data_IF_703969588240
#
_entry.id   IF_703969588240
#
_cell.length_a   1.000
_cell.length_b   1.000
_cell.length_c   1.000
_cell.angle_alpha   90.00
_cell.angle_beta   90.00
_cell.angle_gamma   90.00
#
_symmetry.space_group_name_H-M   'P 1'
#
loop_
_entity.id
_entity.type
_entity.pdbx_description
1 polymer ?
#
# COMPACT_ATOMS: atom_id res chain seq x y z
N UNK A 1 7.01 -17.21 9.48
CA UNK A 1 5.94 -16.10 8.44
C UNK A 1 5.36 -17.03 8.07
N UNK A 2 4.01 -16.90 8.89
CA UNK A 2 2.42 -17.41 9.05
C UNK A 2 1.85 -16.47 9.09
N UNK A 3 2.48 -14.86 9.35
CA UNK A 3 1.17 -13.90 9.53
C UNK A 3 0.32 -13.89 8.30
N UNK A 4 -0.80 -13.47 8.69
CA UNK A 4 -1.55 -13.34 7.37
C UNK A 4 -2.43 -11.47 7.29
N UNK A 5 -1.84 -11.39 8.75
CA UNK A 5 -2.32 -9.68 8.79
C UNK A 5 -1.29 -8.57 9.58
N UNK A 6 -1.13 -7.61 9.49
CA UNK A 6 -0.56 -6.28 10.35
C UNK A 6 -1.37 -5.42 10.89
N UNK A 7 -1.62 -5.65 11.69
CA UNK A 7 -2.68 -4.89 12.73
C UNK A 7 -2.30 -3.37 12.64
N UNK A 8 -3.22 -3.04 13.11
CA UNK A 8 -3.44 -1.45 13.45
C UNK A 8 -2.04 -0.46 14.18
N UNK A 9 -1.11 0.00 13.10
CA UNK A 9 -0.02 0.92 13.29
C UNK A 9 1.13 0.00 14.15
N UNK A 10 0.89 -1.15 13.91
CA UNK A 10 2.40 -2.39 14.04
C UNK A 10 3.57 -1.21 14.16
N UNK A 11 3.89 -0.81 12.90
CA UNK A 11 5.47 -0.48 12.61
C UNK A 11 4.52 1.06 12.38
N UNK A 12 4.03 2.10 12.81
CA UNK A 12 3.82 3.16 12.48
C UNK A 12 4.78 3.97 13.23
N UNK A 13 5.48 5.28 12.21
CA UNK A 13 6.62 5.80 12.12
C UNK A 13 7.88 5.09 12.72
N UNK A 14 7.77 4.03 12.21
CA UNK A 14 9.09 3.07 12.29
C UNK A 14 10.24 3.45 11.41
N UNK A 15 11.30 4.59 11.42
CA UNK A 15 12.47 5.10 11.12
C UNK A 15 13.01 3.56 10.33
N UNK A 16 13.46 2.55 10.98
CA UNK A 16 14.63 1.74 11.03
C UNK A 16 14.11 0.56 9.93
N UNK A 17 12.65 -0.01 9.66
CA UNK A 17 12.12 -1.06 9.54
C UNK A 17 12.62 -0.65 7.61
N UNK A 18 13.41 -1.56 7.05
CA UNK A 18 13.31 -1.34 5.43
C UNK A 18 13.09 -2.33 4.70
N UNK A 19 12.55 -3.31 5.19
CA UNK A 19 12.09 -4.81 4.37
C UNK A 19 10.99 -5.74 4.63
N UNK A 20 10.03 -5.36 4.45
CA UNK A 20 9.08 -6.49 4.80
C UNK A 20 8.95 -8.05 4.11
N UNK A 21 9.30 -8.70 4.58
CA UNK A 21 8.86 -9.84 3.79
C UNK A 21 7.54 -10.92 4.72
N UNK A 22 6.40 -11.12 3.82
CA UNK A 22 5.36 -11.36 4.48
C UNK A 22 3.93 -12.24 3.40
N UNK A 23 4.85 -13.51 2.75
CA UNK A 23 3.97 -14.21 1.59
C UNK A 23 2.62 -14.58 1.70
N UNK A 24 2.30 -14.12 3.02
CA UNK A 24 1.46 -15.11 3.36
C UNK A 24 0.16 -13.68 4.23
N UNK A 25 0.83 -12.59 4.03
CA UNK A 25 0.08 -11.66 4.54
C UNK A 25 -1.17 -10.95 3.50
N UNK A 26 -2.44 -11.03 3.47
CA UNK A 26 -3.48 -10.86 3.02
C UNK A 26 -4.27 -9.06 3.39
N UNK A 27 -4.24 -8.39 4.70
CA UNK A 27 -4.48 -7.26 5.30
C UNK A 27 -3.45 -6.97 5.93
N UNK A 28 -3.19 -5.41 5.32
CA UNK A 28 -2.58 -4.31 6.62
C UNK A 28 -3.58 -3.65 6.87
N UNK A 29 -3.90 -3.62 8.36
CA UNK A 29 -4.82 -2.40 8.79
C UNK A 29 -4.32 -1.33 8.78
N UNK A 30 -4.97 -0.34 9.17
CA UNK A 30 -4.93 1.15 9.34
C UNK A 30 -4.00 1.74 10.37
N UNK A 31 -2.98 2.33 9.54
CA UNK A 31 -1.56 3.45 10.34
C UNK A 31 -0.09 1.83 9.98
N UNK A 32 -0.63 1.06 9.54
CA UNK A 32 0.27 -0.06 9.93
C UNK A 32 1.89 0.42 9.87
N UNK A 33 2.10 0.93 8.80
CA UNK A 33 3.46 1.53 7.99
C UNK A 33 3.37 2.67 7.85
N UNK A 34 2.55 3.31 8.90
CA UNK A 34 2.59 5.23 8.59
C UNK A 34 3.62 5.80 9.10
N UNK A 35 4.31 6.75 8.02
CA UNK A 35 5.32 6.92 7.63
C UNK A 35 6.84 6.33 8.24
N UNK A 36 7.18 5.25 7.34
CA UNK A 36 8.05 4.15 7.49
C UNK A 36 9.12 4.65 6.15
N UNK A 37 9.50 5.50 6.59
CA UNK A 37 10.20 6.37 5.68
C UNK A 37 11.68 5.39 5.17
N UNK A 38 11.86 4.63 5.61
CA UNK A 38 12.91 3.73 5.30
C UNK A 38 12.43 2.24 4.94
N UNK A 39 11.80 1.94 4.57
CA UNK A 39 10.80 1.30 4.48
C UNK A 39 11.08 1.04 2.57
N UNK A 40 11.65 0.17 1.87
CA UNK A 40 11.66 -0.01 0.89
C UNK A 40 10.94 -1.06 0.22
N UNK A 41 11.28 -2.19 0.37
CA UNK A 41 10.21 -3.11 -0.47
C UNK A 41 9.43 -3.92 0.89
N UNK A 42 8.33 -4.23 0.05
CA UNK A 42 6.81 -4.82 0.94
C UNK A 42 6.37 -6.21 0.32
N UNK A 43 7.36 -7.37 0.18
CA UNK A 43 7.17 -8.59 -0.17
C UNK A 43 5.69 -9.58 0.20
N UNK A 44 4.96 -9.15 -0.24
CA UNK A 44 3.27 -9.64 0.41
C UNK A 44 2.92 -9.82 -0.89
N UNK A 45 2.59 -11.32 -1.34
CA UNK A 45 2.42 -11.79 -2.61
C UNK A 45 0.66 -12.22 -2.46
N UNK A 46 -0.10 -12.21 -1.53
CA UNK A 46 -1.43 -12.34 -1.08
C UNK A 46 -2.48 -11.39 -0.62
N UNK A 47 -1.72 -10.09 -0.54
CA UNK A 47 -2.06 -8.89 -0.07
C UNK A 47 -3.62 -8.61 -0.77
N UNK A 48 -4.69 -8.16 -0.25
CA UNK A 48 -6.22 -8.26 -0.78
C UNK A 48 -6.68 -7.17 -0.13
N UNK A 49 -6.32 -6.01 1.38
CA UNK A 49 -7.05 -5.25 1.85
C UNK A 49 -5.57 -4.30 2.14
N UNK A 50 -6.22 -3.19 2.29
CA UNK A 50 -4.87 -1.87 2.82
C UNK A 50 -5.74 -0.75 3.17
N UNK A 51 -5.85 -0.49 4.42
CA UNK A 51 -6.57 0.18 5.55
C UNK A 51 -6.33 1.97 5.69
N UNK A 52 -6.87 2.52 6.00
CA UNK A 52 -6.83 3.90 6.06
C UNK A 52 -5.07 4.15 6.17
N UNK A 53 -4.91 5.39 5.34
CA UNK A 53 -3.16 5.77 5.77
C UNK A 53 -2.16 4.07 5.98
N UNK A 54 -2.43 3.42 5.64
CA UNK A 54 -1.82 2.31 6.29
C UNK A 54 -0.44 2.29 5.52
N UNK A 55 -0.21 2.76 4.39
CA UNK A 55 1.60 3.20 3.92
C UNK A 55 2.01 4.38 3.42
N UNK A 56 0.97 5.05 4.33
CA UNK A 56 0.82 7.09 4.12
C UNK A 56 2.29 6.84 4.61
N UNK A 57 3.57 7.32 3.43
CA UNK A 57 4.44 8.67 4.05
C UNK A 57 5.66 7.44 3.82
N UNK A 58 5.37 5.95 2.99
CA UNK A 58 6.60 5.07 2.89
C UNK A 58 7.38 5.74 1.84
N UNK A 59 7.92 6.65 1.82
CA UNK A 59 8.84 7.85 0.42
C UNK A 59 9.51 6.94 0.05
N UNK A 60 9.86 5.88 0.68
CA UNK A 60 11.33 5.29 -0.11
C UNK A 60 10.53 3.33 -0.42
N UNK A 61 9.09 3.49 -0.30
CA UNK A 61 8.90 2.24 -0.76
C UNK A 61 8.99 2.18 -2.37
N UNK A 62 9.45 1.85 -3.23
CA UNK A 62 9.40 2.10 -4.46
C UNK A 62 8.46 0.61 -5.18
N UNK A 63 8.25 -0.10 -4.65
CA UNK A 63 7.67 -1.89 -5.00
C UNK A 63 7.12 -2.32 -3.69
N UNK A 64 5.92 -2.37 -4.09
CA UNK A 64 4.62 -3.65 -3.83
C UNK A 64 3.89 -4.32 -4.63
N UNK A 65 3.42 -5.33 -4.42
CA UNK A 65 2.35 -6.14 -5.01
C UNK A 65 1.01 -5.71 -4.97
N UNK A 66 0.42 -5.29 -5.76
CA UNK A 66 -0.98 -4.86 -5.61
C UNK A 66 -2.06 -5.26 -6.64
N UNK A 67 -1.55 -6.56 -7.21
CA UNK A 67 -2.45 -6.77 -8.38
C UNK A 67 -3.50 -7.24 -8.12
N UNK A 68 -4.35 -7.96 -6.72
CA UNK A 68 -4.95 -8.55 -6.48
C UNK A 68 -5.52 -8.16 -5.24
N UNK A 69 -5.34 -6.15 -5.09
CA UNK A 69 -6.00 -5.93 -3.68
C UNK A 69 -7.21 -5.08 -4.29
N UNK A 70 -8.33 -5.46 -3.19
CA UNK A 70 -9.63 -5.33 -3.59
C UNK A 70 -9.98 -3.99 -2.60
N UNK A 71 -9.54 -3.58 -2.05
CA UNK A 71 -9.62 -2.36 -1.13
C UNK A 71 -8.39 -1.93 -0.91
N UNK A 72 -8.21 -0.26 -1.21
CA UNK A 72 -7.50 0.35 -0.79
C UNK A 72 -8.23 1.79 -0.10
N UNK A 73 -7.87 1.55 1.34
CA UNK A 73 -8.60 2.68 2.24
C UNK A 73 -7.67 3.65 1.59
N UNK A 74 -9.02 5.70 2.26
CA UNK A 74 -8.41 6.55 2.24
C UNK A 74 -6.96 6.81 2.86
N UNK A 75 -6.07 7.69 1.97
CA UNK A 75 -4.98 7.95 1.90
C UNK A 75 -3.71 6.91 1.92
N UNK A 76 -4.17 5.44 1.58
CA UNK A 76 -3.87 4.28 2.15
C UNK A 76 -2.28 4.49 1.56
N UNK A 77 -1.93 4.96 0.05
CA UNK A 77 -0.75 4.98 -0.95
C UNK A 77 -0.63 6.06 -0.71
N UNK A 78 -0.76 7.60 -0.03
CA UNK A 78 -0.68 8.39 -0.26
C UNK A 78 1.05 8.77 -0.07
N UNK A 79 1.63 10.13 -0.84
CA UNK A 79 3.29 10.31 -0.68
C UNK A 79 4.03 8.95 -0.10
N UNK A 80 3.88 7.48 -1.33
CA UNK A 80 4.93 6.91 -1.35
C UNK A 80 5.41 6.83 -2.42
N UNK A 81 6.83 6.33 -2.13
CA UNK A 81 7.73 5.95 -3.19
C UNK A 81 7.40 4.96 -4.36
N UNK A 82 6.31 4.48 -5.08
CA UNK A 82 5.81 3.55 -5.66
C UNK A 82 6.13 4.58 -7.17
N UNK A 83 6.70 3.70 -7.61
CA UNK A 83 6.34 4.11 -9.70
C UNK A 83 5.65 3.91 -10.35
N UNK A 84 5.05 2.62 -10.10
CA UNK A 84 3.98 2.19 -10.80
C UNK A 84 2.79 1.34 -9.70
N UNK A 85 1.88 1.27 -10.37
CA UNK A 85 0.81 0.47 -9.63
C UNK A 85 -0.38 -0.20 -10.68
N UNK A 86 -0.46 -1.37 -10.65
CA UNK A 86 -1.08 -2.30 -11.26
C UNK A 86 -1.97 -3.07 -9.86
N UNK A 87 -3.20 -2.70 -11.04
CA UNK A 87 -4.38 -3.47 -10.09
C UNK A 87 -5.46 -4.45 -11.13
N UNK A 88 -5.84 -5.31 -11.09
CA UNK A 88 -7.04 -6.16 -11.59
C UNK A 88 -8.50 -6.52 -10.97
N UNK A 89 -8.55 -6.03 -9.62
CA UNK A 89 -9.53 -6.36 -9.14
C UNK A 89 -10.65 -5.31 -8.34
N UNK A 90 -9.49 -4.12 -8.03
CA UNK A 90 -10.46 -2.96 -7.38
C UNK A 90 -11.13 -2.50 -8.25
N UNK A 91 -12.86 -2.42 -7.72
CA UNK A 91 -13.91 -1.34 -8.25
C UNK A 91 -14.03 0.57 -8.09
N UNK A 92 -13.08 0.56 -6.95
CA UNK A 92 -13.33 1.85 -6.47
C UNK A 92 -12.12 2.07 -5.42
N UNK A 93 -11.83 3.30 -6.19
CA UNK A 93 -10.40 4.19 -5.21
C UNK A 93 -11.28 4.98 -3.75
N UNK A 94 -10.99 4.74 -2.71
CA UNK A 94 -11.66 5.97 -1.30
C UNK A 94 -10.46 7.07 -1.91
N UNK A 95 -11.08 8.40 -1.03
CA UNK A 95 -10.63 9.54 -1.03
C UNK A 95 -9.18 9.84 -0.71
N UNK A 96 -8.23 9.82 -1.85
CA UNK A 96 -6.78 10.39 -2.15
C UNK A 96 -6.21 8.99 -2.22
N UNK A 97 -6.66 7.82 -2.19
CA UNK A 97 -5.86 6.55 -1.93
C UNK A 97 -4.81 6.24 -2.26
N UNK A 98 -4.22 6.76 -3.54
CA UNK A 98 -2.97 7.07 -4.59
C UNK A 98 -2.43 8.26 -4.82
N UNK A 99 -3.28 9.22 -4.02
CA UNK A 99 -2.23 10.60 -4.49
C UNK A 99 -0.99 10.81 -4.04
N UNK A 100 -0.47 11.69 -4.70
CA UNK A 100 0.84 12.71 -3.96
C UNK A 100 1.88 11.82 -3.95
N UNK A 101 1.75 10.76 -4.91
CA UNK A 101 2.98 10.12 -4.98
C UNK A 101 3.97 10.60 -6.02
N UNK A 102 5.43 10.82 -5.77
CA UNK A 102 6.03 11.95 -6.48
C UNK A 102 7.17 11.47 -7.64
N UNK A 103 6.96 10.08 -7.43
CA UNK A 103 7.67 8.80 -8.37
C UNK A 103 6.78 8.01 -9.32
N UNK A 104 5.49 8.36 -8.89
CA UNK A 104 4.77 7.56 -9.52
C UNK A 104 4.77 7.60 -11.46
N UNK A 105 5.22 6.90 -12.15
CA UNK A 105 5.26 7.22 -13.94
C UNK A 105 3.66 6.37 -14.02
N UNK A 106 3.31 5.36 -13.92
CA UNK A 106 2.15 4.60 -14.61
C UNK A 106 1.13 4.26 -13.52
N UNK A 107 0.15 4.16 -13.78
CA UNK A 107 -1.27 3.21 -13.38
C UNK A 107 -1.55 2.76 -14.00
N UNK A 108 -2.31 1.54 -13.77
CA UNK A 108 -2.80 0.50 -14.85
C UNK A 108 -4.43 0.21 -13.54
N UNK A 109 -5.39 0.14 -13.76
CA UNK A 109 -6.73 -0.34 -13.02
C UNK A 109 -7.67 -1.33 -13.82
N UNK A 110 -7.52 -2.17 -14.09
CA UNK A 110 -8.34 -3.01 -15.19
C UNK A 110 -9.83 -2.94 -14.80
N UNK A 111 -10.37 -3.19 -13.54
CA UNK A 111 -11.50 -3.38 -13.14
C UNK A 111 -12.10 -2.04 -12.50
N UNK A 112 -11.49 -0.70 -12.28
CA UNK A 112 -11.76 0.38 -11.77
C UNK A 112 -12.80 1.31 -12.97
N UNK A 113 -14.13 1.22 -12.33
CA UNK A 113 -15.31 2.34 -13.09
C UNK A 113 -14.72 3.73 -13.03
N UNK A 114 -14.53 4.34 -12.12
CA UNK A 114 -14.14 5.80 -12.00
C UNK A 114 -12.64 5.88 -11.55
N UNK A 115 -12.19 7.02 -12.39
CA UNK A 115 -11.11 7.58 -11.47
C UNK A 115 -10.92 8.61 -11.06
N UNK A 116 -11.58 9.09 -9.52
CA UNK A 116 -11.51 10.20 -9.00
C UNK A 116 -10.02 10.32 -8.20
N UNK A 117 -9.44 11.33 -8.12
CA UNK A 117 -8.27 11.98 -7.71
C UNK A 117 -8.41 13.03 -6.66
#
# INVERSE_FOLDING_TARGET
PHAKEIQKGTFANNYNIRYVYGPYIKVIHDKAFLNCRNLSRLMVNKLEKIGEQALLGTTNLYHANLLNVEHFGKNSLRNTGIRQIANNVCKKLEQQAINFNPNLQSINFDALKELNF
#
